data_IF_011885824727
#
_entry.id   IF_011885824727
#
_cell.length_a   1.000
_cell.length_b   1.000
_cell.length_c   1.000
_cell.angle_alpha   90.00
_cell.angle_beta   90.00
_cell.angle_gamma   90.00
#
_symmetry.space_group_name_H-M   'P 1'
#
loop_
_entity.id
_entity.type
_entity.pdbx_description
1 polymer ?
#
# COMPACT_ATOMS: atom_id res chain seq x y z
N UNK A 1 -22.85 -12.10 6.11
CA UNK A 1 -21.70 -11.24 5.16
C UNK A 1 -20.65 -11.80 5.73
N UNK A 2 -20.07 -12.72 4.49
CA UNK A 2 -18.79 -13.96 5.06
C UNK A 2 -17.56 -12.52 4.21
N UNK A 3 -16.82 -12.10 5.25
CA UNK A 3 -15.40 -11.84 4.92
C UNK A 3 -14.60 -13.05 5.02
N UNK A 4 -14.41 -13.53 5.56
CA UNK A 4 -13.43 -14.99 5.58
C UNK A 4 -13.09 -15.55 4.73
N UNK A 5 -11.68 -15.31 4.08
CA UNK A 5 -11.01 -15.80 3.13
C UNK A 5 -11.12 -14.60 1.83
N UNK A 6 -11.60 -13.37 2.50
CA UNK A 6 -11.66 -12.09 1.12
C UNK A 6 -10.52 -11.31 1.53
N UNK A 7 -10.03 -10.34 0.01
CA UNK A 7 -9.11 -9.42 0.72
C UNK A 7 -10.14 -8.22 0.37
N UNK A 8 -10.25 -7.27 0.95
CA UNK A 8 -10.98 -6.11 0.98
C UNK A 8 -10.20 -5.16 0.87
N UNK A 9 -10.62 -4.28 -0.53
CA UNK A 9 -10.04 -3.42 -1.15
C UNK A 9 -10.56 -1.92 -0.93
N UNK A 10 -10.07 -0.81 -0.31
CA UNK A 10 -10.84 0.11 0.28
C UNK A 10 -9.71 1.47 -0.43
N UNK A 11 -10.26 2.76 -0.61
CA UNK A 11 -9.57 3.86 -0.99
C UNK A 11 -9.57 4.26 0.08
N UNK A 12 -8.80 5.34 0.23
CA UNK A 12 -8.05 6.21 1.48
C UNK A 12 -9.45 6.81 2.44
N UNK A 13 -10.14 7.20 1.63
CA UNK A 13 -11.47 7.51 2.51
C UNK A 13 -11.91 6.93 3.71
N UNK A 14 -12.10 5.32 3.09
CA UNK A 14 -12.22 4.56 3.84
C UNK A 14 -11.04 3.59 4.92
N UNK A 15 -10.05 3.99 4.79
CA UNK A 15 -8.85 3.92 5.57
C UNK A 15 -8.57 4.03 7.25
N UNK A 16 -10.14 3.92 7.47
CA UNK A 16 -9.96 3.87 9.07
C UNK A 16 -9.56 2.79 9.84
N UNK A 17 -9.26 2.94 11.22
CA UNK A 17 -8.91 2.00 12.00
C UNK A 17 -9.81 0.94 11.98
N UNK A 18 -11.06 1.51 12.75
CA UNK A 18 -12.23 0.71 13.12
C UNK A 18 -12.74 0.03 11.69
N UNK A 19 -13.02 0.10 10.45
CA UNK A 19 -12.87 -0.33 9.09
C UNK A 19 -11.83 -2.17 9.55
N UNK A 20 -10.96 -1.60 9.36
CA UNK A 20 -9.50 -2.54 8.92
C UNK A 20 -9.82 -3.41 10.54
N UNK A 21 -10.43 -3.50 11.46
CA UNK A 21 -10.66 -3.89 12.89
C UNK A 21 -11.56 -5.15 12.68
N UNK A 22 -12.66 -4.53 11.74
CA UNK A 22 -13.75 -5.46 11.23
C UNK A 22 -13.45 -6.41 10.19
N UNK A 23 -12.71 -5.81 9.54
CA UNK A 23 -12.65 -6.68 8.23
C UNK A 23 -11.79 -7.84 8.98
N UNK A 24 -10.72 -8.12 9.89
CA UNK A 24 -9.83 -9.03 10.46
C UNK A 24 -10.65 -9.32 11.48
N UNK A 25 -11.82 -9.36 12.55
CA UNK A 25 -12.39 -9.63 13.39
C UNK A 25 -13.38 -10.79 12.51
N UNK A 26 -13.86 -10.21 11.20
CA UNK A 26 -14.85 -11.21 10.33
C UNK A 26 -13.76 -12.46 9.70
N UNK A 27 -12.95 -12.20 9.80
CA UNK A 27 -11.72 -13.34 9.57
C UNK A 27 -11.00 -13.43 7.83
N UNK A 28 -11.31 -11.88 7.29
CA UNK A 28 -11.17 -11.41 5.97
C UNK A 28 -9.48 -10.58 6.22
N UNK A 29 -8.75 -10.19 5.44
CA UNK A 29 -7.72 -9.45 5.04
C UNK A 29 -7.77 -8.66 4.40
N UNK A 30 -7.04 -7.25 4.06
CA UNK A 30 -7.24 -5.98 3.63
C UNK A 30 -6.06 -5.39 3.03
N UNK A 31 -5.91 -4.67 1.84
CA UNK A 31 -5.10 -3.66 1.10
C UNK A 31 -6.05 -2.20 0.87
N UNK A 32 -5.07 -1.56 2.21
CA UNK A 32 -6.11 -0.40 2.37
C UNK A 32 -5.31 0.95 1.87
N UNK A 33 -5.78 2.02 1.42
CA UNK A 33 -4.74 2.99 0.73
C UNK A 33 -4.66 3.98 2.14
N UNK A 34 -3.45 4.29 2.26
CA UNK A 34 -2.91 5.22 3.08
C UNK A 34 -2.96 6.54 2.62
N UNK A 35 -3.25 8.06 3.07
CA UNK A 35 -3.28 9.26 2.92
C UNK A 35 -3.03 9.66 4.45
N UNK A 36 -3.36 11.42 3.78
CA UNK A 36 -3.61 12.68 4.97
C UNK A 36 -4.69 12.18 6.13
N UNK A 37 -5.63 10.80 5.92
CA UNK A 37 -6.30 10.61 6.89
C UNK A 37 -5.70 9.74 8.06
N UNK A 38 -4.72 9.07 7.99
CA UNK A 38 -4.48 8.76 9.18
C UNK A 38 -2.89 9.55 8.67
N UNK A 39 -2.48 10.72 8.96
CA UNK A 39 -1.30 11.90 9.06
C UNK A 39 0.28 11.01 9.40
N UNK A 40 0.06 10.78 10.63
CA UNK A 40 1.15 10.33 11.06
C UNK A 40 1.48 8.89 10.52
N UNK A 41 1.03 8.11 9.95
CA UNK A 41 0.95 6.56 9.64
C UNK A 41 1.44 7.04 8.07
N UNK A 42 1.00 7.89 7.09
CA UNK A 42 1.39 8.71 5.80
C UNK A 42 2.80 9.07 6.04
N UNK A 43 2.95 9.93 7.04
CA UNK A 43 4.13 10.48 7.15
C UNK A 43 5.83 9.22 7.34
N UNK A 44 4.96 8.53 8.31
CA UNK A 44 6.40 7.29 8.69
C UNK A 44 6.18 6.35 7.41
N UNK A 45 5.20 6.21 6.47
CA UNK A 45 5.48 5.21 5.76
C UNK A 45 6.29 6.34 4.72
N UNK A 46 5.99 7.68 4.19
CA UNK A 46 6.64 8.38 3.58
C UNK A 46 8.48 8.26 3.91
N UNK A 47 8.70 8.28 5.21
CA UNK A 47 10.01 8.48 5.73
C UNK A 47 10.81 6.94 5.63
N UNK A 48 10.34 5.98 6.03
CA UNK A 48 10.44 4.69 5.96
C UNK A 48 10.94 4.23 4.35
N UNK A 49 10.12 5.08 3.04
CA UNK A 49 10.74 4.21 2.20
C UNK A 49 11.70 5.17 1.16
N UNK A 50 11.65 6.87 2.24
CA UNK A 50 12.75 7.52 1.39
C UNK A 50 14.54 7.40 2.00
N UNK A 51 14.13 6.87 3.32
CA UNK A 51 15.28 6.25 3.89
C UNK A 51 15.64 5.14 3.24
N UNK A 52 14.88 4.16 2.88
CA UNK A 52 15.01 2.80 2.61
C UNK A 52 15.85 3.13 1.16
N UNK A 53 15.04 4.08 0.08
CA UNK A 53 15.48 4.10 -1.05
C UNK A 53 17.25 5.05 -0.92
N UNK A 54 17.53 5.48 -0.27
CA UNK A 54 18.40 6.35 -0.27
C UNK A 54 19.80 4.95 0.38
N UNK A 55 19.43 4.21 0.97
CA UNK A 55 20.53 2.96 0.93
C UNK A 55 20.29 1.95 0.05
N UNK A 56 19.61 2.62 -0.76
CA UNK A 56 19.13 0.61 -1.91
C UNK A 56 18.67 -0.27 -1.63
N UNK A 57 17.74 -0.09 -0.57
CA UNK A 57 17.30 -1.38 0.00
C UNK A 57 18.47 -2.16 0.82
N UNK A 58 19.10 -1.53 1.20
CA UNK A 58 20.63 -2.94 1.04
C UNK A 58 20.51 -3.70 2.54
N UNK A 59 19.43 -3.85 3.43
CA UNK A 59 19.01 -4.80 4.29
C UNK A 59 17.59 -5.08 3.96
N UNK A 60 16.94 -4.90 3.26
CA UNK A 60 15.03 -5.12 3.50
C UNK A 60 14.99 -5.81 2.11
N UNK A 61 13.93 -7.03 2.84
CA UNK A 61 13.79 -7.88 1.59
C UNK A 61 12.70 -7.24 1.00
N UNK A 62 12.77 -6.61 -0.39
CA UNK A 62 12.09 -5.98 -1.20
C UNK A 62 11.77 -7.00 -2.37
N UNK A 63 10.42 -6.74 -2.95
CA UNK A 63 10.22 -6.81 -4.39
C UNK A 63 9.83 -5.84 -5.39
N UNK A 64 10.63 -5.39 -6.18
CA UNK A 64 10.39 -4.26 -7.18
C UNK A 64 9.98 -4.79 -8.53
N UNK A 65 8.94 -3.80 -8.81
CA UNK A 65 8.35 -4.29 -9.75
C UNK A 65 8.24 -2.60 -11.27
N UNK A 66 8.56 -2.61 -12.36
CA UNK A 66 8.22 -1.45 -12.99
C UNK A 66 7.75 -2.02 -14.18
N UNK A 67 7.01 -0.74 -14.65
CA UNK A 67 5.70 -1.32 -15.88
C UNK A 67 5.79 -0.12 -16.64
N UNK A 68 6.39 -0.29 -18.33
CA UNK A 68 6.57 1.57 -18.89
C UNK A 68 5.09 0.61 -19.98
N UNK A 69 4.30 1.77 -19.85
CA UNK A 69 3.03 1.94 -20.52
C UNK A 69 2.81 2.76 -21.89
N UNK A 70 2.68 2.50 -22.67
CA UNK A 70 2.42 3.59 -23.78
C UNK A 70 1.09 3.57 -24.73
N UNK A 71 0.20 4.13 -24.10
CA UNK A 71 -0.83 4.74 -24.82
C UNK A 71 -1.43 6.56 -24.90
N UNK A 72 -2.65 5.98 -26.29
CA UNK A 72 -2.97 7.40 -26.46
C UNK A 72 -1.87 8.61 -26.53
N UNK A 73 -0.38 8.03 -26.93
CA UNK A 73 0.42 9.31 -26.74
C UNK A 73 1.26 9.68 -25.15
N UNK A 74 0.63 9.13 -24.42
CA UNK A 74 1.10 9.37 -23.16
C UNK A 74 2.70 7.71 -22.94
N UNK A 75 3.24 8.33 -22.28
CA UNK A 75 4.18 7.28 -21.65
C UNK A 75 3.88 7.29 -20.44
N UNK A 76 3.62 6.21 -19.75
CA UNK A 76 3.87 6.04 -17.97
C UNK A 76 4.68 5.27 -17.56
N UNK A 77 5.40 5.61 -16.80
CA UNK A 77 5.80 4.25 -15.90
C UNK A 77 5.62 3.81 -14.47
N UNK A 78 4.92 3.32 -14.21
CA UNK A 78 4.88 3.01 -13.08
C UNK A 78 5.55 2.00 -12.08
N UNK A 79 6.05 2.53 -10.76
CA UNK A 79 6.65 1.50 -10.12
C UNK A 79 6.20 1.31 -9.06
N UNK A 80 6.48 -0.25 -8.30
CA UNK A 80 5.85 -0.69 -6.90
C UNK A 80 6.72 -0.99 -6.04
N UNK A 81 7.53 -1.04 -5.31
CA UNK A 81 7.56 -1.78 -4.14
C UNK A 81 7.03 -2.22 -3.29
N UNK A 82 6.92 -3.69 -3.18
CA UNK A 82 6.54 -4.47 -1.75
C UNK A 82 7.93 -4.97 -0.92
N UNK A 83 7.41 -4.73 0.73
CA UNK A 83 8.37 -5.08 1.26
C UNK A 83 7.76 -5.78 2.42
N UNK A 84 7.99 -6.80 2.42
CA UNK A 84 7.65 -8.01 3.52
C UNK A 84 8.16 -8.25 4.96
#
# INVERSE_FOLDING_TARGET
MVLKGCIVTLDALGCQTEVAEKIVTRGGDYVLAVKNNQKNLSEAIVDFFTTAEAFDFRHIDVQKRVSDEKDHGRLETRRAVLVA
#
